data_IF_245890824690
#
_entry.id   IF_245890824690
#
_cell.length_a   1.000
_cell.length_b   1.000
_cell.length_c   1.000
_cell.angle_alpha   90.00
_cell.angle_beta   90.00
_cell.angle_gamma   90.00
#
_symmetry.space_group_name_H-M   'P 1'
#
loop_
_entity.id
_entity.type
_entity.pdbx_description
1 polymer ?
#
# COMPACT_ATOMS: atom_id res chain seq x y z
N UNK A 1 3.52 -6.91 15.72
CA UNK A 1 4.53 -7.17 16.86
C UNK A 1 5.39 -8.54 16.51
N UNK A 2 3.48 -9.72 16.97
CA UNK A 2 4.42 -10.94 16.67
C UNK A 2 4.16 -11.92 15.40
N UNK A 3 4.40 -12.68 15.01
CA UNK A 3 4.28 -13.53 13.98
C UNK A 3 2.83 -14.46 13.90
N UNK A 4 2.13 -13.61 12.99
CA UNK A 4 0.63 -14.52 12.96
C UNK A 4 0.37 -15.97 13.09
N UNK A 5 1.44 -16.94 12.38
CA UNK A 5 1.69 -18.15 12.80
C UNK A 5 1.47 -18.69 14.11
N UNK A 6 2.58 -17.87 14.74
CA UNK A 6 2.96 -18.29 16.23
C UNK A 6 1.21 -17.88 17.15
N UNK A 7 0.51 -16.45 16.92
CA UNK A 7 -0.96 -16.24 17.21
C UNK A 7 -1.88 -17.43 17.09
N UNK A 8 -1.36 -18.42 16.30
CA UNK A 8 -2.74 -19.20 15.94
C UNK A 8 -1.95 -20.45 16.61
N UNK A 9 -0.97 -20.70 17.24
CA UNK A 9 -0.63 -22.02 18.19
C UNK A 9 -1.09 -21.52 19.70
N UNK A 10 -1.64 -20.29 20.34
CA UNK A 10 -1.59 -19.92 21.24
C UNK A 10 -2.79 -20.69 21.74
N UNK A 11 -3.30 -20.89 22.90
CA UNK A 11 -4.46 -21.62 23.49
C UNK A 11 -5.67 -20.49 24.43
N UNK A 12 -6.60 -20.78 24.64
CA UNK A 12 -7.88 -19.72 24.89
C UNK A 12 -7.51 -18.84 26.14
N UNK A 13 -6.52 -19.82 26.94
CA UNK A 13 -5.80 -18.70 28.11
C UNK A 13 -4.68 -17.70 27.60
N UNK A 14 -4.00 -18.16 26.94
CA UNK A 14 -3.15 -17.49 25.92
C UNK A 14 -3.32 -16.61 25.07
N UNK A 15 -4.60 -16.66 24.55
CA UNK A 15 -5.13 -15.68 23.94
C UNK A 15 -5.70 -14.62 24.33
N UNK A 16 -6.33 -15.04 25.65
CA UNK A 16 -7.26 -14.01 26.64
C UNK A 16 -6.15 -13.40 26.91
N UNK A 17 -4.64 -13.56 27.50
CA UNK A 17 -3.54 -13.26 27.73
C UNK A 17 -3.32 -12.15 26.87
N UNK A 18 -3.13 -12.13 25.50
CA UNK A 18 -2.91 -11.66 24.17
C UNK A 18 -3.38 -10.76 24.24
N UNK A 19 -5.04 -10.50 24.52
CA UNK A 19 -5.45 -9.44 23.93
C UNK A 19 -5.85 -8.66 25.08
N UNK A 20 -5.55 -9.35 26.31
CA UNK A 20 -5.31 -7.82 27.73
C UNK A 20 -3.91 -7.38 27.17
N UNK A 21 -2.59 -8.10 26.90
CA UNK A 21 -1.51 -7.36 26.47
C UNK A 21 -1.35 -6.29 25.70
N UNK A 22 -2.30 -6.73 24.61
CA UNK A 22 -2.00 -5.73 23.31
C UNK A 22 -3.40 -4.07 23.45
N UNK A 23 -4.35 -4.71 24.48
CA UNK A 23 -5.13 -3.59 24.73
C UNK A 23 -4.67 -2.88 26.23
N UNK A 24 -3.47 -3.17 26.97
CA UNK A 24 -3.06 -2.59 27.76
C UNK A 24 -1.59 -2.23 27.98
N UNK A 25 -1.21 -2.85 26.45
CA UNK A 25 0.38 -2.67 25.91
C UNK A 25 1.55 -1.89 27.25
N UNK A 26 1.00 -0.30 26.95
CA UNK A 26 2.00 0.89 27.66
C UNK A 26 1.69 0.47 28.86
N UNK A 27 0.89 -0.23 29.76
CA UNK A 27 1.26 -0.38 31.43
C UNK A 27 1.99 -1.97 31.71
N UNK A 28 1.54 -2.89 30.59
CA UNK A 28 2.19 -4.13 31.12
C UNK A 28 3.65 -4.00 30.68
N UNK A 29 4.09 -3.12 29.81
CA UNK A 29 5.90 -2.46 30.32
C UNK A 29 6.75 -2.32 31.56
N UNK A 30 5.67 -2.00 32.37
CA UNK A 30 5.95 -1.68 33.56
C UNK A 30 5.36 -2.50 34.80
N UNK A 31 4.74 -3.65 34.45
CA UNK A 31 4.16 -4.65 35.39
C UNK A 31 5.47 -5.69 35.87
N UNK A 32 5.30 -6.19 36.63
CA UNK A 32 6.12 -7.54 37.25
C UNK A 32 4.95 -8.52 36.66
N UNK A 33 5.45 -9.65 36.69
CA UNK A 33 5.06 -11.37 36.13
C UNK A 33 3.83 -11.11 36.72
N UNK A 34 3.99 -10.80 38.47
CA UNK A 34 2.88 -11.64 39.65
C UNK A 34 1.79 -10.79 38.80
N UNK A 35 1.86 -8.87 38.60
CA UNK A 35 1.08 -8.23 38.65
C UNK A 35 0.12 -8.74 37.10
N UNK A 36 0.57 -8.89 36.11
CA UNK A 36 0.17 -9.38 34.83
C UNK A 36 -0.51 -10.57 35.00
N UNK A 37 0.01 -11.54 35.87
CA UNK A 37 -0.59 -12.49 35.84
C UNK A 37 -2.62 -12.50 36.74
N UNK A 38 -2.11 -11.57 38.02
CA UNK A 38 -3.82 -11.14 38.19
C UNK A 38 -4.32 -10.39 37.96
N UNK A 39 -3.87 -9.10 36.69
CA UNK A 39 -4.90 -8.24 36.18
C UNK A 39 -5.29 -9.48 34.25
N UNK A 40 -4.84 -10.15 34.32
CA UNK A 40 -4.81 -11.66 33.02
C UNK A 40 -5.92 -12.21 33.45
N UNK A 41 -6.29 -12.63 35.14
CA UNK A 41 -6.12 -14.02 35.08
C UNK A 41 -6.23 -15.56 35.04
N UNK A 42 -4.45 -15.30 35.03
CA UNK A 42 -3.73 -16.52 34.51
C UNK A 42 -2.64 -16.63 35.71
N UNK A 43 -1.90 -18.06 35.78
CA UNK A 43 -0.76 -18.11 36.19
C UNK A 43 0.17 -17.53 35.45
N UNK A 44 1.07 -17.34 36.49
CA UNK A 44 2.81 -16.65 36.03
C UNK A 44 3.37 -18.03 35.24
N UNK A 45 2.65 -19.32 35.53
CA UNK A 45 3.60 -19.94 34.31
C UNK A 45 3.15 -20.03 33.43
N UNK A 46 2.16 -19.81 32.88
CA UNK A 46 1.24 -19.13 31.36
C UNK A 46 1.76 -18.51 31.03
N UNK A 47 1.81 -17.21 31.56
CA UNK A 47 2.87 -16.07 31.21
C UNK A 47 3.84 -16.02 30.32
N UNK A 48 5.02 -17.15 31.45
CA UNK A 48 5.95 -17.67 30.98
C UNK A 48 6.24 -18.60 29.68
N UNK A 49 4.80 -19.66 29.14
CA UNK A 49 4.71 -20.22 28.46
C UNK A 49 4.05 -19.70 26.79
N UNK A 50 3.82 -18.83 27.43
CA UNK A 50 3.15 -17.47 26.40
C UNK A 50 4.35 -16.60 25.68
N UNK A 51 5.29 -16.20 26.50
CA UNK A 51 6.19 -15.53 26.04
C UNK A 51 7.70 -16.40 25.55
N UNK A 52 7.58 -17.97 25.73
CA UNK A 52 7.91 -18.89 25.24
C UNK A 52 7.29 -19.28 23.53
N UNK A 53 6.47 -19.14 23.28
CA UNK A 53 5.38 -19.30 22.00
C UNK A 53 5.53 -18.19 21.20
N UNK A 54 6.01 -16.71 21.85
CA UNK A 54 6.51 -15.85 20.88
C UNK A 54 7.67 -15.70 20.85
N UNK A 55 8.35 -16.67 20.74
CA UNK A 55 10.23 -16.47 20.87
C UNK A 55 10.98 -15.57 22.06
N UNK A 56 9.97 -15.49 22.62
CA UNK A 56 10.81 -15.27 23.89
C UNK A 56 11.74 -15.62 24.88
N UNK A 57 12.97 -15.98 25.33
CA UNK A 57 13.44 -16.69 26.13
C UNK A 57 12.29 -16.48 28.34
N UNK A 58 11.59 -15.58 28.05
CA UNK A 58 11.40 -15.03 29.77
C UNK A 58 10.38 -13.86 29.32
N UNK A 59 9.74 -13.37 30.33
CA UNK A 59 9.10 -12.10 30.49
C UNK A 59 10.13 -10.64 30.41
N UNK A 60 10.98 -10.86 30.79
CA UNK A 60 11.95 -9.63 30.56
C UNK A 60 12.37 -9.28 29.21
N UNK A 61 12.58 -10.27 28.15
CA UNK A 61 12.50 -10.24 26.81
C UNK A 61 11.00 -9.96 26.47
N UNK A 62 10.11 -10.26 26.74
CA UNK A 62 8.99 -9.94 26.29
C UNK A 62 9.01 -8.55 26.49
N UNK A 63 8.94 -8.09 27.39
CA UNK A 63 8.48 -6.94 28.17
C UNK A 63 9.48 -6.06 27.25
N UNK A 64 10.96 -6.53 26.85
CA UNK A 64 12.35 -5.36 26.21
C UNK A 64 11.27 -5.19 24.37
N UNK A 65 10.64 -6.35 24.16
CA UNK A 65 10.80 -6.53 22.83
C UNK A 65 8.69 -5.77 22.63
N UNK A 66 7.97 -5.64 23.24
CA UNK A 66 7.39 -4.99 23.65
C UNK A 66 7.48 -3.74 23.98
N UNK A 67 8.16 -3.31 24.61
CA UNK A 67 8.79 -1.87 24.89
C UNK A 67 9.29 -1.32 23.20
N UNK A 68 10.29 -1.99 22.82
CA UNK A 68 10.74 -1.91 21.19
C UNK A 68 9.67 -1.43 20.38
N UNK A 69 8.62 -2.04 20.49
CA UNK A 69 7.51 -1.98 19.63
C UNK A 69 6.76 -0.54 19.57
N UNK A 70 6.68 -0.77 20.99
CA UNK A 70 5.58 0.38 21.27
C UNK A 70 6.53 1.70 20.72
N UNK A 71 8.05 1.95 21.04
CA UNK A 71 8.88 3.36 20.84
C UNK A 71 8.65 2.94 19.72
N UNK A 72 8.59 1.93 18.73
CA UNK A 72 8.61 1.90 17.45
C UNK A 72 7.51 2.86 16.35
N UNK A 73 6.70 2.43 17.30
CA UNK A 73 5.10 2.84 17.21
C UNK A 73 5.41 4.63 17.35
N UNK A 74 5.96 5.22 18.40
CA UNK A 74 6.14 6.67 18.97
C UNK A 74 6.97 6.85 18.07
N UNK A 75 8.29 6.20 18.15
CA UNK A 75 8.82 7.03 16.59
C UNK A 75 8.77 7.18 15.44
N UNK A 76 7.53 6.58 14.87
CA UNK A 76 7.72 7.49 13.71
C UNK A 76 7.06 8.81 13.95
N UNK A 77 8.87 9.45 14.57
CA UNK A 77 8.81 10.75 13.44
C UNK A 77 8.41 10.46 12.59
N UNK A 78 7.00 11.07 11.62
CA UNK A 78 6.33 11.10 10.29
C UNK A 78 7.28 12.08 9.68
N UNK A 79 8.16 10.89 9.33
CA UNK A 79 8.90 11.09 8.00
C UNK A 79 8.43 12.67 7.62
N UNK A 80 9.55 13.38 7.52
CA UNK A 80 8.70 14.97 7.07
C UNK A 80 7.96 15.08 5.66
N UNK A 81 7.04 15.05 6.15
CA UNK A 81 5.71 14.59 4.73
C UNK A 81 6.05 15.34 3.71
N UNK A 82 5.98 16.83 4.36
CA UNK A 82 6.41 17.78 3.73
C UNK A 82 7.69 17.86 2.77
N UNK A 83 8.97 17.41 3.21
CA UNK A 83 10.34 17.56 2.46
C UNK A 83 10.04 16.06 1.30
N UNK A 84 9.77 15.22 2.24
CA UNK A 84 9.60 14.29 0.79
C UNK A 84 8.49 14.48 -0.43
N UNK A 85 7.38 15.16 -0.18
CA UNK A 85 6.61 15.67 -1.13
C UNK A 85 7.42 16.38 -1.79
N UNK A 86 8.17 17.80 -1.31
CA UNK A 86 8.84 18.56 -2.11
C UNK A 86 10.14 18.02 -2.83
N UNK A 87 10.78 17.50 -2.39
CA UNK A 87 11.68 16.24 -2.97
C UNK A 87 11.19 15.29 -4.53
N UNK A 88 10.01 14.60 -4.36
CA UNK A 88 9.91 14.28 -5.40
C UNK A 88 8.96 15.04 -6.28
N UNK A 89 8.56 16.29 -6.15
CA UNK A 89 8.12 17.67 -7.09
C UNK A 89 8.96 17.93 -7.81
N UNK A 90 10.43 18.32 -7.10
CA UNK A 90 11.77 18.43 -7.85
C UNK A 90 11.95 17.59 -8.57
N UNK A 91 11.81 16.06 -8.34
CA UNK A 91 12.47 15.19 -9.66
C UNK A 91 11.34 14.62 -10.49
N UNK A 92 9.94 14.70 -9.99
CA UNK A 92 8.95 15.12 -11.10
C UNK A 92 9.55 15.96 -12.49
N UNK A 93 10.23 17.11 -12.21
CA UNK A 93 10.18 18.08 -13.17
C UNK A 93 11.94 17.78 -13.93
N UNK A 94 12.57 16.31 -13.67
CA UNK A 94 13.23 16.22 -14.48
C UNK A 94 13.35 15.67 -15.62
N UNK A 95 14.25 15.66 -16.84
CA UNK A 95 14.23 15.09 -17.59
C UNK A 95 13.59 13.75 -18.36
N UNK A 96 13.96 12.95 -17.35
CA UNK A 96 13.66 11.19 -17.25
C UNK A 96 11.92 11.28 -17.26
N UNK A 97 11.18 12.30 -15.81
CA UNK A 97 9.85 11.87 -15.65
C UNK A 97 9.30 12.99 -16.58
N UNK A 98 9.47 13.72 -17.03
CA UNK A 98 8.91 14.45 -18.48
C UNK A 98 8.61 13.60 -19.78
N UNK A 99 9.72 12.81 -20.09
CA UNK A 99 10.09 11.57 -21.29
C UNK A 99 9.17 10.74 -20.63
N UNK A 100 8.70 10.20 -19.48
CA UNK A 100 8.21 8.88 -19.45
C UNK A 100 6.31 9.81 -19.49
N UNK A 101 6.14 10.97 -18.81
CA UNK A 101 4.54 11.40 -19.08
C UNK A 101 4.51 11.55 -20.39
N UNK A 102 5.41 11.87 -21.60
CA UNK A 102 5.03 12.25 -22.71
C UNK A 102 4.41 10.56 -23.42
N UNK A 103 5.08 9.60 -23.02
CA UNK A 103 5.13 8.97 -23.48
C UNK A 103 4.21 7.59 -22.67
N UNK A 104 3.68 8.22 -21.73
CA UNK A 104 2.50 7.66 -21.18
C UNK A 104 1.07 9.06 -21.76
N UNK A 105 1.08 9.98 -22.34
CA UNK A 105 0.16 10.75 -22.99
C UNK A 105 -0.17 10.57 -23.90
N UNK A 106 1.35 10.08 -25.39
CA UNK A 106 0.84 9.41 -26.30
C UNK A 106 0.16 8.15 -26.36
N UNK A 107 0.27 7.37 -25.64
CA UNK A 107 -0.21 5.91 -25.34
C UNK A 107 -1.57 6.14 -25.20
N UNK A 108 -2.29 6.98 -24.56
CA UNK A 108 -4.00 7.31 -23.99
C UNK A 108 -3.83 8.45 -25.29
N UNK A 109 -3.18 9.25 -26.17
CA UNK A 109 -4.07 10.05 -26.81
C UNK A 109 -4.52 8.52 -28.51
N UNK A 110 -3.73 7.51 -28.03
CA UNK A 110 -4.07 6.75 -29.49
C UNK A 110 -5.07 5.76 -28.88
N UNK A 111 -5.42 5.88 -27.44
CA UNK A 111 -6.21 4.75 -27.42
C UNK A 111 -7.69 5.26 -27.10
N UNK A 112 -9.44 4.78 -27.62
CA UNK A 112 -10.02 5.61 -27.33
C UNK A 112 -10.66 5.09 -26.01
N UNK A 113 -10.11 4.57 -25.10
CA UNK A 113 -10.86 4.39 -23.81
C UNK A 113 -9.60 4.48 -22.67
N UNK A 114 -9.62 4.80 -21.71
CA UNK A 114 -8.87 4.84 -20.08
C UNK A 114 -9.15 4.03 -19.38
N UNK A 115 -8.63 2.59 -18.99
CA UNK A 115 -9.38 1.91 -17.90
C UNK A 115 -8.00 2.22 -17.06
N UNK A 116 -8.24 2.64 -15.40
CA UNK A 116 -7.90 2.94 -14.66
C UNK A 116 -7.88 2.07 -13.40
N UNK A 117 -7.02 1.43 -12.51
CA UNK A 117 -7.10 0.05 -11.73
C UNK A 117 -6.33 0.02 -10.40
N UNK A 118 -6.42 0.11 -9.95
CA UNK A 118 -6.47 -0.12 -8.24
C UNK A 118 -7.14 -0.42 -6.76
N UNK A 119 -6.49 -0.97 -5.65
CA UNK A 119 -7.68 -1.80 -4.67
C UNK A 119 -7.06 -0.89 -3.56
N UNK A 120 -8.16 -0.60 -2.58
CA UNK A 120 -8.01 0.27 -1.53
C UNK A 120 -8.16 1.63 -1.62
N UNK A 121 -6.86 2.06 -1.08
CA UNK A 121 -6.30 3.19 -1.11
C UNK A 121 -5.98 3.77 -2.66
N UNK A 122 -5.58 3.03 -3.37
CA UNK A 122 -5.30 3.17 -5.13
C UNK A 122 -6.29 2.76 -5.80
N UNK A 123 -7.44 2.47 -5.34
CA UNK A 123 -9.01 2.24 -6.03
C UNK A 123 -9.43 3.75 -5.92
N UNK A 124 -9.36 4.21 -4.78
CA UNK A 124 -10.09 5.66 -4.98
C UNK A 124 -9.08 6.66 -5.97
N UNK A 125 -7.83 6.76 -6.03
CA UNK A 125 -6.58 6.84 -7.23
C UNK A 125 -7.24 6.63 -8.40
N UNK A 126 -7.54 5.65 -8.81
CA UNK A 126 -8.42 5.18 -10.12
C UNK A 126 -9.57 6.04 -10.19
N UNK A 127 -10.44 5.94 -8.93
CA UNK A 127 -11.78 6.80 -9.17
C UNK A 127 -11.33 7.75 -9.75
N UNK A 128 -10.76 8.84 -8.82
CA UNK A 128 -10.30 9.91 -8.95
C UNK A 128 -10.04 10.47 -10.35
N UNK A 129 -8.89 9.52 -10.98
CA UNK A 129 -8.38 9.46 -12.02
C UNK A 129 -9.51 9.35 -13.33
N UNK A 130 -9.78 8.96 -12.98
CA UNK A 130 -10.81 8.28 -14.45
C UNK A 130 -11.95 9.85 -14.36
N UNK A 131 -12.44 9.86 -13.18
CA UNK A 131 -13.35 11.33 -13.29
C UNK A 131 -12.32 12.35 -14.19
N UNK A 132 -11.08 12.83 -13.19
CA UNK A 132 -10.40 13.81 -13.95
C UNK A 132 -9.92 13.74 -15.31
N UNK A 133 -9.43 12.50 -15.75
CA UNK A 133 -9.15 12.36 -17.22
C UNK A 133 -10.58 12.55 -18.01
N UNK A 134 -11.78 12.07 -17.25
CA UNK A 134 -12.86 12.20 -18.58
C UNK A 134 -13.44 14.17 -18.21
N UNK A 135 -12.78 14.53 -17.21
CA UNK A 135 -12.75 16.08 -17.66
C UNK A 135 -12.48 16.74 -18.55
N UNK A 136 -11.24 15.78 -19.47
CA UNK A 136 -10.66 16.40 -20.07
C UNK A 136 -10.77 15.81 -21.50
N UNK A 137 -11.69 15.24 -21.75
CA UNK A 137 -12.58 14.84 -22.95
C UNK A 137 -11.65 13.65 -23.39
N UNK A 138 -11.44 12.45 -22.55
CA UNK A 138 -11.35 11.27 -22.57
C UNK A 138 -12.08 10.37 -21.89
N UNK A 139 -12.29 9.48 -22.69
CA UNK A 139 -13.85 8.32 -22.25
C UNK A 139 -12.91 7.75 -20.70
N UNK A 140 -12.93 7.59 -19.74
CA UNK A 140 -12.35 7.01 -18.51
C UNK A 140 -13.04 6.20 -17.46
N UNK A 141 -12.96 4.97 -17.16
CA UNK A 141 -13.48 4.04 -16.19
C UNK A 141 -12.85 3.77 -14.91
N UNK A 142 -13.13 3.48 -13.96
CA UNK A 142 -12.47 2.56 -12.84
C UNK A 142 -12.62 1.42 -12.59
N UNK A 143 -11.85 0.47 -11.93
CA UNK A 143 -11.88 -0.69 -11.50
C UNK A 143 -11.26 -0.56 -9.81
N UNK A 144 -11.76 -0.86 -9.04
CA UNK A 144 -11.46 -1.07 -7.27
C UNK A 144 -11.99 -1.88 -6.66
N UNK A 145 -13.02 -2.77 -7.43
CA UNK A 145 -13.67 -4.29 -7.30
C UNK A 145 -12.25 -5.17 -7.58
N UNK A 146 -11.43 -5.98 -6.62
CA UNK A 146 -10.74 -7.11 -6.70
C UNK A 146 -11.42 -8.14 -7.79
N UNK A 147 -12.66 -8.14 -7.36
CA UNK A 147 -13.93 -9.43 -8.45
C UNK A 147 -14.89 -8.55 -9.35
N UNK A 148 -14.46 -7.58 -10.08
CA UNK A 148 -14.95 -6.97 -11.15
C UNK A 148 -14.46 -7.67 -12.02
N UNK A 149 -15.79 -8.09 -12.90
CA UNK A 149 -15.93 -9.05 -13.85
C UNK A 149 -14.86 -8.06 -15.21
N UNK A 150 -14.18 -8.38 -15.86
CA UNK A 150 -13.12 -8.09 -17.14
C UNK A 150 -13.83 -8.28 -18.14
N UNK A 151 -14.76 -7.90 -18.81
CA UNK A 151 -15.65 -8.02 -20.02
C UNK A 151 -14.87 -7.36 -20.92
N UNK A 152 -13.82 -6.52 -21.32
CA UNK A 152 -13.09 -6.17 -22.09
C UNK A 152 -13.11 -7.36 -23.37
N UNK A 153 -13.27 -6.30 -25.02
CA UNK A 153 -12.69 -7.23 -25.68
C UNK A 153 -11.49 -6.43 -26.63
N UNK A 154 -10.99 -7.60 -27.04
CA UNK A 154 -9.68 -7.79 -27.62
C UNK A 154 -9.70 -6.79 -28.88
N UNK A 155 -10.66 -6.34 -29.55
CA UNK A 155 -11.32 -5.03 -30.40
C UNK A 155 -11.52 -3.64 -29.70
N UNK A 156 -11.49 -3.69 -28.75
CA UNK A 156 -11.62 -2.59 -27.96
C UNK A 156 -9.99 -1.63 -27.80
N UNK A 157 -10.29 -0.50 -28.32
CA UNK A 157 -8.53 0.33 -28.28
C UNK A 157 -8.74 1.23 -27.11
N UNK A 158 -8.00 0.40 -25.97
CA UNK A 158 -7.71 0.79 -24.23
C UNK A 158 -6.60 0.57 -23.70
N UNK A 159 -6.12 1.64 -22.93
CA UNK A 159 -4.76 1.89 -22.48
C UNK A 159 -5.44 1.39 -20.80
N UNK A 160 -4.73 0.50 -20.14
CA UNK A 160 -5.22 0.41 -18.93
C UNK A 160 -3.61 1.40 -18.20
N UNK A 161 -4.27 1.95 -16.96
CA UNK A 161 -3.42 2.86 -15.85
C UNK A 161 -3.36 1.93 -14.70
N UNK A 162 -2.54 1.46 -14.50
CA UNK A 162 -2.30 1.06 -12.60
C UNK A 162 -1.89 1.56 -11.97
N UNK A 163 -2.66 1.46 -10.67
CA UNK A 163 -2.17 2.24 -9.09
C UNK A 163 -1.74 1.14 -8.00
N UNK A 164 -0.66 1.23 -7.78
CA UNK A 164 -0.47 0.23 -6.67
C UNK A 164 0.88 0.42 -5.93
N UNK A 165 0.64 1.09 -4.60
CA UNK A 165 1.81 1.51 -3.74
C UNK A 165 3.10 0.55 -3.56
N UNK A 166 2.25 -0.83 -3.29
CA UNK A 166 3.62 -2.33 -2.76
C UNK A 166 4.27 -2.34 -4.41
N UNK A 167 3.11 -2.40 -5.23
CA UNK A 167 3.34 -2.87 -6.75
C UNK A 167 3.49 -4.68 -6.44
N UNK A 168 2.90 -5.10 -5.26
CA UNK A 168 2.40 -6.74 -5.33
C UNK A 168 1.39 -7.07 -5.06
N UNK A 169 0.33 -6.01 -5.28
CA UNK A 169 -1.04 -6.84 -5.25
C UNK A 169 -1.41 -7.63 -6.05
N UNK A 170 -1.64 -9.03 -5.42
CA UNK A 170 -2.17 -10.37 -6.46
C UNK A 170 -3.22 -10.47 -7.06
N UNK A 171 -4.39 -9.30 -6.80
CA UNK A 171 -5.31 -8.95 -7.57
C UNK A 171 -5.35 -8.07 -8.59
N UNK A 172 -4.62 -7.03 -8.27
CA UNK A 172 -4.22 -6.09 -9.66
C UNK A 172 -3.28 -7.02 -10.16
N UNK A 173 -2.14 -7.68 -9.96
CA UNK A 173 -1.30 -8.50 -10.41
C UNK A 173 -2.22 -9.62 -12.34
N UNK A 174 -3.63 -10.03 -11.40
CA UNK A 174 -4.28 -11.11 -11.91
C UNK A 174 -4.77 -9.48 -13.13
N UNK A 175 -5.76 -8.93 -12.65
CA UNK A 175 -6.19 -7.91 -13.55
C UNK A 175 -5.42 -7.62 -15.21
N UNK A 176 -4.05 -7.06 -14.30
CA UNK A 176 -2.87 -6.86 -15.42
C UNK A 176 -2.62 -8.16 -16.68
N UNK A 177 -2.44 -9.30 -16.21
CA UNK A 177 -2.77 -10.25 -16.86
C UNK A 177 -3.78 -10.78 -17.58
N UNK A 178 -4.92 -10.36 -17.16
CA UNK A 178 -5.91 -10.50 -17.91
C UNK A 178 -6.42 -9.45 -18.92
N UNK A 179 -6.25 -7.82 -18.59
CA UNK A 179 -6.24 -7.13 -19.92
C UNK A 179 -5.27 -7.01 -20.50
N UNK A 180 -3.97 -7.58 -20.15
CA UNK A 180 -2.78 -7.33 -20.91
C UNK A 180 -3.09 -8.81 -22.26
N UNK A 181 -3.25 -10.08 -21.88
CA UNK A 181 -4.28 -11.03 -22.94
C UNK A 181 -5.34 -10.46 -23.72
N UNK A 182 -5.85 -9.01 -23.08
CA UNK A 182 -6.72 -8.44 -24.32
C UNK A 182 -6.41 -7.37 -25.01
N UNK A 183 -5.32 -7.46 -24.97
CA UNK A 183 -4.84 -6.25 -25.71
C UNK A 183 -4.19 -4.83 -25.40
N UNK A 184 -4.75 -4.94 -24.08
CA UNK A 184 -4.26 -3.53 -23.73
C UNK A 184 -3.08 -3.08 -23.30
N UNK A 185 -2.48 -2.33 -23.45
CA UNK A 185 -1.18 -1.66 -22.82
C UNK A 185 -0.98 -1.39 -21.56
N UNK A 186 -0.37 -1.73 -20.87
CA UNK A 186 -0.18 -1.63 -19.10
C UNK A 186 0.71 -0.27 -19.03
N UNK A 187 0.25 0.43 -17.95
CA UNK A 187 1.08 1.65 -17.77
C UNK A 187 0.55 1.52 -16.43
N UNK A 188 1.88 1.55 -15.23
CA UNK A 188 1.69 1.81 -13.86
C UNK A 188 2.72 2.95 -13.46
N UNK A 189 1.60 2.90 -12.25
CA UNK A 189 2.00 4.24 -11.78
C UNK A 189 2.12 3.30 -10.06
N UNK A 190 3.77 3.35 -9.22
CA UNK A 190 3.96 2.78 -8.39
C UNK A 190 4.80 3.39 -7.13
N UNK A 191 5.17 2.73 -5.97
CA UNK A 191 5.91 3.96 -5.53
C UNK A 191 7.36 3.04 -5.75
N UNK A 192 7.78 1.76 -6.30
CA UNK A 192 9.03 1.70 -6.56
C UNK A 192 9.11 1.00 -8.19
N UNK A 193 9.81 1.23 -9.33
CA UNK A 193 9.81 0.71 -10.27
C UNK A 193 10.73 -0.83 -10.67
N UNK A 194 11.26 -1.33 -8.92
CA UNK A 194 11.85 -2.63 -8.82
C UNK A 194 10.40 -3.28 -7.92
N UNK A 195 9.48 -3.55 -8.80
CA UNK A 195 8.27 -4.69 -8.18
C UNK A 195 7.41 -5.34 -9.57
N UNK A 196 6.61 -6.12 -8.85
CA UNK A 196 6.03 -7.48 -9.93
C UNK A 196 5.24 -6.73 -10.98
N UNK A 197 4.32 -5.50 -10.54
CA UNK A 197 3.24 -4.78 -11.39
C UNK A 197 4.30 -4.05 -12.39
N UNK A 198 5.61 -2.89 -12.04
CA UNK A 198 6.30 -2.38 -12.80
C UNK A 198 6.91 -3.26 -13.97
N UNK A 199 7.19 -4.31 -13.40
CA UNK A 199 7.60 -5.42 -14.71
C UNK A 199 6.82 -5.77 -15.60
N UNK A 200 6.02 -6.11 -15.23
CA UNK A 200 4.81 -6.66 -16.25
C UNK A 200 3.85 -5.46 -17.03
N UNK A 201 4.49 -3.91 -16.89
CA UNK A 201 4.10 -2.83 -17.37
C UNK A 201 4.98 -2.93 -18.88
N UNK A 202 4.24 -2.10 -19.64
CA UNK A 202 4.51 -1.56 -20.86
C UNK A 202 5.26 -0.05 -21.09
N UNK A 203 5.04 0.63 -19.63
CA UNK A 203 5.31 1.65 -18.98
C UNK A 203 5.27 2.25 -17.59
N UNK A 204 6.18 1.98 -17.23
CA UNK A 204 6.33 2.33 -15.68
C UNK A 204 7.19 3.71 -14.62
N UNK A 205 6.46 4.69 -14.21
CA UNK A 205 6.82 5.56 -13.04
C UNK A 205 7.04 5.09 -11.76
N UNK A 206 7.81 5.38 -11.05
CA UNK A 206 7.72 4.96 -9.55
C UNK A 206 7.79 6.35 -9.12
N UNK A 207 7.80 6.87 -7.72
CA UNK A 207 7.44 8.31 -7.14
C UNK A 207 8.26 7.81 -6.04
N UNK A 208 9.04 6.69 -5.42
CA UNK A 208 9.93 6.41 -4.55
C UNK A 208 9.50 7.46 -3.67
N UNK A 209 8.53 7.11 -2.16
CA UNK A 209 8.30 7.66 -1.31
C UNK A 209 8.63 6.71 0.05
N UNK A 210 9.33 7.17 1.14
CA UNK A 210 9.17 6.34 1.69
C UNK A 210 7.96 5.59 2.50
N UNK A 211 7.75 4.50 2.52
CA UNK A 211 6.57 3.96 3.30
C UNK A 211 6.55 4.28 4.49
N UNK A 212 4.97 4.49 4.91
CA UNK A 212 4.49 4.85 6.03
C UNK A 212 3.39 3.88 6.51
N UNK A 213 3.74 3.49 7.82
CA UNK A 213 2.65 2.81 8.28
C UNK A 213 2.09 2.82 9.75
N UNK A 214 1.00 3.05 9.74
CA UNK A 214 0.52 3.51 11.39
C UNK A 214 -0.56 1.96 11.84
N UNK A 215 -0.39 1.05 13.20
CA UNK A 215 -1.04 0.56 13.64
C UNK A 215 -1.66 -1.26 12.20
N UNK A 216 -0.45 -0.75 11.58
CA UNK A 216 -0.85 -2.08 10.51
C UNK A 216 -1.60 -1.56 9.35
N UNK A 217 -1.75 0.02 9.07
CA UNK A 217 -2.32 0.58 8.18
C UNK A 217 -1.30 1.53 7.17
N UNK A 218 -1.81 1.12 6.02
CA UNK A 218 -0.28 1.92 5.13
C UNK A 218 -1.23 3.62 4.87
N UNK A 219 -0.37 4.30 5.73
CA UNK A 219 -0.59 5.92 5.30
C UNK A 219 0.51 6.38 4.31
N UNK A 220 1.14 5.86 3.68
CA UNK A 220 2.10 6.37 2.46
C UNK A 220 1.25 7.44 1.85
N UNK A 221 1.93 8.74 1.77
CA UNK A 221 1.40 9.72 1.22
C UNK A 221 1.18 9.34 -0.43
N UNK A 222 0.02 9.95 -0.90
CA UNK A 222 -0.67 9.72 -2.70
C UNK A 222 -0.51 10.80 -3.37
N UNK A 223 0.27 11.66 -2.63
CA UNK A 223 0.93 12.93 -3.52
C UNK A 223 1.30 13.27 -4.56
N UNK A 224 2.67 12.24 -4.27
CA UNK A 224 3.36 11.87 -5.70
C UNK A 224 1.95 11.10 -6.86
N UNK A 225 1.29 10.39 -6.89
CA UNK A 225 0.68 9.78 -7.92
C UNK A 225 -0.98 11.01 -8.49
N UNK A 226 -1.48 11.76 -7.20
CA UNK A 226 -2.24 12.43 -8.07
C UNK A 226 -1.23 13.75 -8.23
N UNK A 227 -0.07 14.06 -8.50
CA UNK A 227 0.62 15.00 -9.30
C UNK A 227 0.54 14.56 -10.63
N UNK A 228 1.11 13.56 -10.46
CA UNK A 228 1.53 12.79 -11.72
C UNK A 228 0.06 12.61 -12.92
N UNK A 229 -1.32 12.03 -12.21
CA UNK A 229 -2.79 12.61 -12.92
C UNK A 229 -2.61 13.64 -13.63
N UNK A 230 -2.71 14.40 -12.56
CA UNK A 230 -3.23 16.14 -12.83
C UNK A 230 -2.10 16.59 -13.75
N UNK A 231 -0.73 16.23 -14.08
CA UNK A 231 0.23 16.62 -14.87
C UNK A 231 -0.24 16.05 -16.27
N UNK A 232 -0.45 14.59 -16.59
CA UNK A 232 -0.40 13.73 -17.53
C UNK A 232 -2.02 14.56 -18.19
N UNK A 233 -3.19 14.65 -17.48
CA UNK A 233 -4.26 15.52 -18.12
C UNK A 233 -3.93 16.59 -18.25
N UNK A 234 -3.26 17.49 -17.87
CA UNK A 234 -3.23 19.12 -18.28
C UNK A 234 -2.69 18.92 -19.54
N UNK A 235 -1.79 18.06 -19.61
CA UNK A 235 -1.31 17.87 -21.33
C UNK A 235 -1.73 17.20 -22.19
N UNK A 236 -2.93 16.41 -21.93
CA UNK A 236 -3.73 15.96 -22.91
C UNK A 236 -4.30 16.86 -23.18
N UNK A 237 -4.48 18.09 -22.68
CA UNK A 237 -5.51 19.53 -22.64
C UNK A 237 -4.98 19.71 -23.97
N UNK A 238 -3.68 20.34 -23.41
CA UNK A 238 -3.37 21.50 -24.51
C UNK A 238 -2.69 20.82 -25.92
N UNK A 239 -2.74 19.40 -26.04
CA UNK A 239 -2.64 19.20 -27.34
C UNK A 239 -4.01 18.79 -27.63
N UNK A 240 -4.77 19.37 -27.54
CA UNK A 240 -5.94 19.01 -28.40
C UNK A 240 -5.78 20.82 -28.93
#
# INVERSE_FOLDING_TARGET
MFDYNKIKELNDLEITLYNYVIKNSDKVIYMRIRELAKEAHVSTTTILRFCKKLDCEGFSEFKLKLKMYLEKSDNTEFSNHTSMVIDFLKKAQTKEYIEKINLICDEINKANDVVFVGIGFSGILAKYSARYISGVGKNAVYIDDPFYPLNFKSTDNYVTIVFSISGETENVIEHINILKSKGSKIISITNSEDCTISKLSDISIGYYIQKEEVSGFDITTQIPALYLIETIARKLYKNK
#
